data_IF_435454800427
#
_entry.id   IF_435454800427
#
_cell.length_a   1.000
_cell.length_b   1.000
_cell.length_c   1.000
_cell.angle_alpha   90.00
_cell.angle_beta   90.00
_cell.angle_gamma   90.00
#
_symmetry.space_group_name_H-M   'P 1'
#
loop_
_entity.id
_entity.type
_entity.pdbx_description
1 polymer ?
#
# COMPACT_ATOMS: atom_id res chain seq x y z
N UNK A 1 -23.50 -29.78 3.46
CA UNK A 1 -22.51 -29.43 3.97
C UNK A 1 -21.99 -27.87 4.13
N UNK A 2 -22.24 -27.44 5.60
CA UNK A 2 -21.81 -26.07 5.61
C UNK A 2 -20.35 -25.57 5.13
N UNK A 3 -20.22 -24.13 4.84
CA UNK A 3 -19.22 -23.81 4.40
C UNK A 3 -17.69 -23.48 5.81
N UNK A 4 -18.43 -23.83 6.58
CA UNK A 4 -17.46 -23.80 7.85
C UNK A 4 -16.68 -25.15 8.42
N UNK A 5 -17.56 -26.48 7.76
CA UNK A 5 -17.28 -27.73 7.93
C UNK A 5 -15.91 -27.97 7.15
N UNK A 6 -16.00 -27.36 5.36
CA UNK A 6 -15.35 -27.14 4.21
C UNK A 6 -13.70 -26.98 4.87
N UNK A 7 -13.90 -25.30 5.14
CA UNK A 7 -12.88 -24.83 5.82
C UNK A 7 -12.08 -25.52 6.59
N UNK A 8 -12.91 -26.08 7.56
CA UNK A 8 -12.12 -26.72 9.01
C UNK A 8 -11.25 -27.94 8.19
N UNK A 9 -11.80 -28.82 6.85
CA UNK A 9 -11.20 -29.45 6.39
C UNK A 9 -9.76 -28.91 5.67
N UNK A 10 -10.01 -27.91 5.03
CA UNK A 10 -8.96 -27.43 4.28
C UNK A 10 -7.86 -26.98 5.08
N UNK A 11 -8.13 -26.33 6.24
CA UNK A 11 -7.20 -26.27 7.34
C UNK A 11 -6.44 -27.48 7.39
N UNK A 12 -7.03 -28.52 8.20
CA UNK A 12 -6.33 -29.56 8.77
C UNK A 12 -5.56 -30.19 7.53
N UNK A 13 -6.07 -30.04 6.21
CA UNK A 13 -4.97 -30.54 4.98
C UNK A 13 -3.49 -29.92 5.29
N UNK A 14 -3.91 -28.44 5.19
CA UNK A 14 -3.19 -27.36 5.22
C UNK A 14 -1.80 -27.76 6.22
N UNK A 15 -2.29 -28.07 7.17
CA UNK A 15 -1.46 -28.27 9.24
C UNK A 15 -0.35 -29.71 8.29
N UNK A 16 -1.17 -30.31 7.81
CA UNK A 16 0.29 -31.40 7.38
C UNK A 16 0.78 -31.35 6.08
N UNK A 17 0.66 -30.69 5.65
CA UNK A 17 1.30 -30.47 4.48
C UNK A 17 2.50 -29.44 5.41
N UNK A 18 2.69 -28.60 5.98
CA UNK A 18 3.17 -28.02 6.86
C UNK A 18 4.88 -28.21 6.63
N UNK A 19 4.88 -29.57 7.05
CA UNK A 19 6.26 -30.30 7.84
C UNK A 19 6.56 -30.70 6.51
N UNK A 20 5.90 -31.40 5.15
CA UNK A 20 6.40 -32.40 4.83
C UNK A 20 6.56 -31.51 3.12
N UNK A 21 5.59 -30.49 2.55
CA UNK A 21 5.42 -30.10 1.23
C UNK A 21 5.23 -28.84 1.37
N UNK A 22 5.90 -27.91 2.32
CA UNK A 22 5.22 -26.51 2.67
C UNK A 22 4.87 -25.37 1.21
N UNK A 23 5.67 -25.33 -0.13
CA UNK A 23 5.29 -25.11 -1.24
C UNK A 23 3.65 -25.61 -1.64
N UNK A 24 3.36 -27.26 -1.14
CA UNK A 24 1.82 -27.23 -1.93
C UNK A 24 0.93 -26.44 -0.72
N UNK A 25 1.43 -26.32 0.26
CA UNK A 25 0.78 -25.57 1.42
C UNK A 25 0.27 -24.31 1.18
N UNK A 26 1.34 -23.31 0.67
CA UNK A 26 1.68 -22.22 -0.16
C UNK A 26 0.38 -22.25 -1.23
N UNK A 27 0.42 -22.94 -1.68
CA UNK A 27 -0.57 -22.95 -3.30
C UNK A 27 -1.98 -23.11 -2.72
N UNK A 28 -2.04 -24.32 -2.05
CA UNK A 28 -3.53 -24.31 -1.56
C UNK A 28 -3.96 -23.66 -0.78
N UNK A 29 -3.36 -22.19 0.35
CA UNK A 29 -3.76 -21.14 0.69
C UNK A 29 -4.09 -19.99 -0.46
N UNK A 30 -3.13 -19.96 -1.50
CA UNK A 30 -3.36 -18.97 -2.74
C UNK A 30 -4.89 -19.43 -3.77
N UNK A 31 -4.74 -20.39 -3.73
CA UNK A 31 -6.28 -21.19 -3.90
C UNK A 31 -7.75 -20.58 -3.13
N UNK A 32 -7.41 -21.31 -2.19
CA UNK A 32 -8.43 -20.55 -1.16
C UNK A 32 -8.62 -19.09 -0.92
N UNK A 33 -7.95 -18.65 -1.01
CA UNK A 33 -7.48 -16.86 -0.93
C UNK A 33 -7.90 -16.27 -2.02
N UNK A 34 -7.83 -16.80 -2.98
CA UNK A 34 -7.80 -16.00 -4.45
C UNK A 34 -6.01 -15.22 -4.32
N UNK A 35 -5.32 -14.78 -5.65
CA UNK A 35 -4.41 -13.63 -5.80
C UNK A 35 -4.65 -12.74 -5.21
N UNK A 36 -3.24 -12.42 -3.93
CA UNK A 36 -4.05 -11.11 -3.53
C UNK A 36 -3.71 -10.16 -4.57
N UNK A 37 -4.51 -9.17 -5.10
CA UNK A 37 -4.84 -7.66 -5.46
C UNK A 37 -4.04 -7.08 -4.68
N UNK A 38 -3.05 -6.87 -5.01
CA UNK A 38 -2.49 -5.64 -3.76
C UNK A 38 -2.42 -4.68 -4.22
N UNK A 39 -3.97 -4.07 -3.67
CA UNK A 39 -4.39 -2.75 -3.83
C UNK A 39 -2.82 -2.09 -3.89
N UNK A 40 -2.60 -1.07 -4.96
CA UNK A 40 -1.83 -0.21 -5.13
C UNK A 40 -2.35 1.16 -4.53
N UNK A 41 -3.03 1.15 -3.44
CA UNK A 41 -3.60 2.41 -2.39
C UNK A 41 -2.45 2.46 -2.21
N UNK A 42 -1.74 3.79 -2.44
CA UNK A 42 -0.90 4.49 -1.79
C UNK A 42 -1.28 4.80 -0.51
N UNK A 43 -0.85 4.03 0.31
CA UNK A 43 -1.36 4.29 1.88
C UNK A 43 -0.05 4.30 2.91
N UNK A 44 -0.20 4.83 3.46
CA UNK A 44 0.70 5.46 4.11
C UNK A 44 -0.11 4.76 5.68
N UNK A 45 1.77 4.21 6.08
CA UNK A 45 1.27 3.73 7.62
C UNK A 45 1.54 4.71 8.78
N UNK A 46 1.12 5.23 9.80
CA UNK A 46 1.84 6.32 9.90
C UNK A 46 2.02 5.71 11.73
N UNK A 47 3.30 6.41 12.44
CA UNK A 47 4.15 6.10 13.62
C UNK A 47 3.27 5.54 14.99
N UNK A 48 2.16 5.91 14.39
CA UNK A 48 0.94 5.14 15.99
C UNK A 48 0.28 4.29 15.30
N UNK A 49 0.51 3.38 14.23
CA UNK A 49 -0.06 2.48 13.63
C UNK A 49 -1.06 2.50 12.94
N UNK A 50 -1.30 4.03 12.25
CA UNK A 50 -2.65 3.97 11.66
C UNK A 50 -2.66 3.62 10.49
N UNK A 51 -3.65 3.53 9.34
CA UNK A 51 -3.10 3.20 7.90
C UNK A 51 -4.38 5.03 7.29
N UNK A 52 -3.24 5.45 6.73
CA UNK A 52 -3.84 6.72 5.97
C UNK A 52 -4.17 6.56 4.60
N UNK A 53 -5.02 6.44 4.14
CA UNK A 53 -5.34 6.08 2.83
C UNK A 53 -6.18 7.77 1.73
N UNK A 54 -6.27 8.43 2.85
CA UNK A 54 -6.44 9.97 2.00
C UNK A 54 -5.20 10.34 1.54
N UNK A 55 -5.52 10.80 -0.01
CA UNK A 55 -4.38 11.58 -0.63
C UNK A 55 -3.90 12.54 -0.10
N UNK A 56 -4.57 13.56 0.87
CA UNK A 56 -4.19 14.95 0.65
C UNK A 56 -3.25 14.46 2.23
N UNK A 57 -3.67 14.02 3.05
CA UNK A 57 -3.09 13.19 4.30
C UNK A 57 -1.76 13.00 4.27
N UNK A 58 -1.84 11.97 2.74
CA UNK A 58 -0.24 11.44 2.05
C UNK A 58 0.78 12.28 1.56
N UNK A 59 0.32 13.54 0.61
CA UNK A 59 0.84 14.39 1.01
C UNK A 59 1.71 15.15 1.57
N UNK A 60 0.74 15.76 2.83
CA UNK A 60 1.44 16.16 4.21
C UNK A 60 1.96 15.46 4.73
N UNK A 61 2.13 13.95 4.75
CA UNK A 61 2.91 13.41 5.45
C UNK A 61 4.37 13.41 4.78
N UNK A 62 4.34 13.34 3.21
CA UNK A 62 5.68 12.92 2.27
C UNK A 62 6.46 14.37 2.74
N UNK A 63 5.67 15.72 2.74
CA UNK A 63 6.07 16.47 2.66
C UNK A 63 6.80 17.20 4.32
N UNK A 64 6.44 16.76 5.65
CA UNK A 64 6.61 16.41 6.77
C UNK A 64 7.40 16.10 6.38
N UNK A 65 8.04 14.57 6.56
CA UNK A 65 9.02 13.64 6.93
C UNK A 65 10.30 14.24 5.62
N UNK A 66 9.76 14.86 4.54
CA UNK A 66 10.81 15.52 3.52
C UNK A 66 11.50 16.61 4.12
N UNK A 67 10.81 17.25 4.77
CA UNK A 67 11.27 18.53 5.61
C UNK A 67 12.00 18.12 6.86
N UNK A 68 11.82 17.04 7.37
CA UNK A 68 12.56 16.72 8.82
C UNK A 68 13.56 16.40 8.51
N UNK A 69 14.13 15.30 7.33
CA UNK A 69 15.42 14.81 6.79
C UNK A 69 15.95 15.75 6.23
N UNK A 70 15.62 16.33 5.68
CA UNK A 70 16.96 17.43 4.79
C UNK A 70 16.60 18.78 5.64
N UNK A 71 16.42 18.55 6.95
CA UNK A 71 16.19 19.85 7.69
C UNK A 71 15.79 21.01 7.01
N UNK A 72 14.72 20.90 6.23
CA UNK A 72 14.69 22.15 4.82
C UNK A 72 13.48 23.35 5.65
N UNK A 73 14.78 24.23 5.73
CA UNK A 73 14.01 25.44 6.46
C UNK A 73 13.85 26.83 5.69
N UNK A 74 13.23 26.01 3.93
CA UNK A 74 13.44 27.24 2.78
C UNK A 74 11.88 27.69 4.02
N UNK A 75 11.53 28.89 3.41
CA UNK A 75 10.16 29.58 3.88
C UNK A 75 9.05 29.11 2.63
N UNK A 76 8.38 28.95 2.88
CA UNK A 76 7.00 28.66 2.35
C UNK A 76 6.95 29.28 1.07
N UNK A 77 7.15 28.78 0.03
CA UNK A 77 7.59 29.86 -0.97
C UNK A 77 5.54 29.79 -1.40
N UNK A 78 5.29 31.18 -1.04
CA UNK A 78 4.34 31.77 -1.49
C UNK A 78 3.91 31.25 -3.48
N UNK A 79 3.32 30.16 -3.55
CA UNK A 79 3.31 29.87 -4.94
C UNK A 79 2.86 30.71 -5.31
N UNK A 80 3.46 31.69 -6.38
CA UNK A 80 3.27 33.19 -7.23
C UNK A 80 2.49 32.25 -8.10
N UNK A 81 1.27 32.46 -8.25
CA UNK A 81 -0.12 32.13 -9.72
C UNK A 81 0.64 32.62 -10.49
N UNK A 82 1.07 31.21 -11.43
CA UNK A 82 1.19 31.52 -12.65
C UNK A 82 0.72 32.64 -13.65
N UNK A 83 1.79 33.27 -14.10
CA UNK A 83 1.50 34.02 -15.07
C UNK A 83 2.56 33.96 -16.24
N UNK A 84 3.27 32.90 -16.45
CA UNK A 84 4.28 32.87 -17.53
C UNK A 84 3.27 31.87 -18.44
N UNK A 85 2.68 32.68 -19.58
CA UNK A 85 2.22 32.30 -20.72
C UNK A 85 3.41 31.86 -21.89
N UNK A 86 3.29 30.32 -21.78
CA UNK A 86 4.86 29.98 -22.52
C UNK A 86 4.56 30.35 -23.99
N UNK A 87 5.78 30.81 -24.37
CA UNK A 87 6.29 31.62 -25.70
C UNK A 87 5.68 30.58 -26.73
N UNK A 88 4.65 30.88 -27.75
CA UNK A 88 4.52 29.85 -28.63
C UNK A 88 6.17 29.39 -29.43
N UNK A 89 5.56 27.57 -30.28
CA UNK A 89 6.70 27.52 -30.66
C UNK A 89 6.54 27.42 -32.06
N UNK A 90 7.35 28.42 -32.37
CA UNK A 90 7.33 28.61 -33.75
C UNK A 90 7.58 27.79 -34.89
N UNK A 91 6.76 27.06 -36.05
CA UNK A 91 6.70 26.44 -36.88
C UNK A 91 7.17 26.40 -38.20
#
# INVERSE_FOLDING_TARGET
MSKENWINEKCKEMEQQRKHAPQTMYRNIEEITGKRTFLSTGCLKAMNGNIIIDKEKILEMWAEYIRELFKDDRKDHNIMKNNFAAPPIMK
#
